data_IF_403291489661
#
_entry.id   IF_403291489661
#
_cell.length_a   1.000
_cell.length_b   1.000
_cell.length_c   1.000
_cell.angle_alpha   90.00
_cell.angle_beta   90.00
_cell.angle_gamma   90.00
#
_symmetry.space_group_name_H-M   'P 1'
#
loop_
_entity.id
_entity.type
_entity.pdbx_description
1 polymer ?
#
# COMPACT_ATOMS: atom_id res chain seq x y z
N UNK A 1 -21.26 -15.10 -1.41
CA UNK A 1 -22.57 -14.20 -1.33
C UNK A 1 -23.61 -13.94 -2.20
N UNK A 2 -23.71 -14.68 -3.40
CA UNK A 2 -24.70 -13.70 -4.11
C UNK A 2 -26.23 -14.41 -4.00
N UNK A 3 -26.55 -16.12 -3.46
CA UNK A 3 -27.09 -16.20 -3.04
C UNK A 3 -27.76 -15.82 -1.75
N UNK A 4 -27.07 -15.26 -0.85
CA UNK A 4 -27.69 -14.98 0.37
C UNK A 4 -27.82 -13.41 0.40
N UNK A 5 -27.55 -12.78 -0.84
CA UNK A 5 -28.03 -11.06 -0.84
C UNK A 5 -29.48 -11.21 -1.69
N UNK A 6 -29.81 -11.89 -2.52
CA UNK A 6 -31.06 -12.40 -2.97
C UNK A 6 -32.57 -12.66 -1.30
N UNK A 7 -31.90 -12.88 -0.34
CA UNK A 7 -33.14 -12.70 0.68
C UNK A 7 -32.49 -11.14 1.17
N UNK A 8 -33.20 -10.02 0.53
CA UNK A 8 -32.62 -8.60 1.36
C UNK A 8 -33.22 -8.49 3.03
N UNK A 9 -34.41 -9.54 3.36
CA UNK A 9 -34.71 -9.44 4.92
C UNK A 9 -33.70 -10.86 5.70
N UNK A 10 -32.68 -11.05 5.05
CA UNK A 10 -31.15 -11.72 5.97
C UNK A 10 -30.72 -10.54 6.30
N UNK A 11 -30.62 -9.73 5.80
CA UNK A 11 -28.98 -8.46 5.89
C UNK A 11 -30.03 -7.80 7.03
N UNK A 12 -31.07 -7.37 7.58
CA UNK A 12 -32.03 -6.84 8.50
C UNK A 12 -31.39 -7.67 9.68
N UNK A 13 -31.12 -8.50 9.61
CA UNK A 13 -30.67 -9.58 11.08
C UNK A 13 -29.06 -9.43 11.35
N UNK A 14 -28.40 -8.97 10.44
CA UNK A 14 -26.90 -8.47 10.56
C UNK A 14 -27.37 -7.03 10.69
N UNK A 15 -28.04 -6.60 10.59
CA UNK A 15 -27.81 -4.85 10.77
C UNK A 15 -28.53 -4.91 12.26
N UNK A 16 -29.74 -6.01 12.98
CA UNK A 16 -30.10 -6.38 14.56
C UNK A 16 -28.86 -6.47 15.37
N UNK A 17 -27.55 -6.69 14.67
CA UNK A 17 -26.67 -6.96 15.82
C UNK A 17 -26.30 -5.53 16.47
N UNK A 18 -26.43 -6.00 17.52
CA UNK A 18 -26.02 -4.56 18.75
C UNK A 18 -24.17 -4.15 18.45
N UNK A 19 -24.01 -2.43 17.98
CA UNK A 19 -22.56 -2.46 17.88
C UNK A 19 -21.66 -3.15 18.30
N UNK A 20 -21.83 -3.31 20.29
CA UNK A 20 -20.82 -4.30 20.95
C UNK A 20 -20.55 -5.55 20.71
N UNK A 21 -21.44 -6.12 20.20
CA UNK A 21 -21.16 -7.24 19.31
C UNK A 21 -20.67 -7.54 18.74
N UNK A 22 -20.91 -6.88 17.59
CA UNK A 22 -20.22 -6.49 15.95
C UNK A 22 -18.50 -6.34 16.58
N UNK A 23 -18.58 -5.21 17.63
CA UNK A 23 -17.48 -4.90 18.17
C UNK A 23 -16.58 -5.45 18.35
N UNK A 24 -17.10 -6.46 19.18
CA UNK A 24 -16.29 -7.94 20.23
C UNK A 24 -16.23 -9.28 19.24
N UNK A 25 -17.02 -9.04 18.13
CA UNK A 25 -16.33 -9.96 16.99
C UNK A 25 -15.25 -10.02 15.99
N UNK A 26 -15.20 -8.49 15.94
CA UNK A 26 -14.32 -7.70 15.34
C UNK A 26 -12.88 -7.95 16.54
N UNK A 27 -12.69 -7.45 17.77
CA UNK A 27 -12.22 -7.93 18.43
C UNK A 27 -11.94 -8.93 19.13
N UNK A 28 -12.51 -9.86 18.72
CA UNK A 28 -11.71 -11.31 18.80
C UNK A 28 -11.12 -12.16 17.33
N UNK A 29 -12.02 -11.49 15.97
CA UNK A 29 -11.08 -11.44 14.81
C UNK A 29 -9.56 -11.12 14.51
N UNK A 30 -9.84 -9.34 15.01
CA UNK A 30 -9.20 -8.86 14.80
C UNK A 30 -7.83 -9.42 16.16
N UNK A 31 -8.90 -9.55 17.19
CA UNK A 31 -7.82 -9.38 18.93
C UNK A 31 -7.12 -11.38 19.12
N UNK A 32 -7.55 -11.58 18.23
CA UNK A 32 -6.63 -13.21 18.29
C UNK A 32 -5.23 -12.93 17.67
N UNK A 33 -5.35 -11.76 16.71
CA UNK A 33 -4.28 -11.75 15.60
C UNK A 33 -3.56 -10.41 17.05
N UNK A 34 -4.71 -9.64 17.62
CA UNK A 34 -4.02 -8.47 18.27
C UNK A 34 -3.88 -8.68 19.75
N UNK A 35 -3.76 -9.81 20.02
CA UNK A 35 -4.28 -10.30 21.71
C UNK A 35 -2.41 -10.67 21.38
N UNK A 36 -2.06 -11.29 20.27
CA UNK A 36 -0.54 -11.41 20.18
C UNK A 36 0.15 -10.09 19.75
N UNK A 37 -0.44 -9.11 19.41
CA UNK A 37 -0.08 -7.96 19.11
C UNK A 37 -0.12 -7.13 20.38
N UNK A 38 -1.16 -6.79 21.16
CA UNK A 38 -1.34 -6.25 22.53
C UNK A 38 -0.13 -6.86 23.50
N UNK A 39 0.41 -7.73 23.49
CA UNK A 39 1.15 -8.32 24.35
C UNK A 39 2.76 -7.59 23.91
N UNK A 40 3.00 -7.55 22.41
CA UNK A 40 3.83 -7.33 21.54
C UNK A 40 3.81 -6.23 21.27
N UNK A 41 3.51 -4.78 21.32
CA UNK A 41 3.82 -3.43 20.67
C UNK A 41 3.15 -3.36 19.18
N UNK A 42 2.66 -1.80 18.97
CA UNK A 42 2.08 -1.26 18.07
C UNK A 42 3.64 -1.89 16.52
N UNK A 43 4.57 -2.22 16.90
CA UNK A 43 5.36 -2.99 16.03
C UNK A 43 5.48 -4.02 15.22
N UNK A 44 4.56 -5.35 15.82
CA UNK A 44 4.73 -6.29 15.39
C UNK A 44 3.58 -6.36 14.20
N UNK A 45 2.73 -5.92 14.17
CA UNK A 45 1.56 -6.37 13.07
C UNK A 45 2.26 -6.10 11.87
N UNK A 46 2.96 -4.55 12.05
CA UNK A 46 3.56 -3.46 10.58
C UNK A 46 4.44 -4.61 10.39
N UNK A 47 5.28 -4.85 11.18
CA UNK A 47 6.23 -6.20 10.84
C UNK A 47 6.15 -7.25 10.00
N UNK A 48 5.43 -7.99 10.91
CA UNK A 48 5.10 -9.28 9.79
C UNK A 48 4.27 -9.16 8.99
N UNK A 49 3.24 -8.19 8.21
CA UNK A 49 2.89 -7.65 7.38
C UNK A 49 4.19 -7.75 6.18
N UNK A 50 4.72 -7.16 6.36
CA UNK A 50 6.35 -6.49 5.87
C UNK A 50 7.09 -7.57 5.31
N UNK A 51 7.05 -8.57 6.38
CA UNK A 51 8.35 -9.67 6.50
C UNK A 51 7.29 -10.95 5.51
N UNK A 52 6.11 -11.08 5.42
CA UNK A 52 5.56 -11.57 4.72
C UNK A 52 5.35 -11.09 2.96
N UNK A 53 5.42 -10.18 2.98
CA UNK A 53 5.92 -9.30 1.86
C UNK A 53 6.94 -8.95 1.30
N UNK A 54 8.27 -9.29 1.88
CA UNK A 54 9.57 -9.40 1.49
C UNK A 54 10.05 -10.84 1.02
N UNK A 55 8.78 -11.71 2.38
CA UNK A 55 9.19 -13.19 1.40
C UNK A 55 8.82 -13.25 -0.23
N UNK A 56 8.28 -12.83 -0.49
CA UNK A 56 7.87 -13.02 -1.97
C UNK A 56 9.11 -12.13 -2.73
N UNK A 57 10.16 -11.57 -2.71
CA UNK A 57 11.61 -11.47 -3.34
C UNK A 57 12.23 -12.25 -3.66
N UNK A 58 11.78 -13.38 -3.02
CA UNK A 58 11.94 -15.30 -2.85
C UNK A 58 11.25 -15.33 -4.35
N UNK A 59 10.43 -14.97 -5.28
CA UNK A 59 10.04 -15.44 -6.46
C UNK A 59 10.67 -14.97 -7.50
N UNK A 60 11.83 -13.24 -7.26
CA UNK A 60 12.14 -12.38 -8.58
C UNK A 60 13.79 -12.29 -8.31
N UNK A 61 14.28 -12.58 -9.43
CA UNK A 61 15.79 -12.50 -9.81
C UNK A 61 16.49 -11.50 -8.58
N UNK A 62 17.25 -11.94 -7.67
CA UNK A 62 17.99 -10.92 -6.50
C UNK A 62 19.14 -10.86 -7.08
N UNK A 63 20.15 -11.67 -8.23
CA UNK A 63 21.43 -11.10 -8.88
C UNK A 63 21.12 -9.89 -10.19
N UNK A 64 20.06 -9.64 -10.07
CA UNK A 64 19.58 -8.36 -11.12
C UNK A 64 19.69 -6.99 -10.12
N UNK A 65 20.83 -5.86 -10.80
CA UNK A 65 20.77 -4.44 -10.24
C UNK A 65 19.35 -3.88 -10.46
N UNK A 66 18.95 -4.31 -11.75
CA UNK A 66 17.56 -3.28 -12.34
C UNK A 66 16.28 -4.02 -10.61
N UNK A 67 16.32 -5.39 -10.87
CA UNK A 67 15.01 -5.14 -9.55
C UNK A 67 15.70 -5.09 -8.05
N UNK A 68 16.71 -5.27 -7.58
CA UNK A 68 17.13 -4.77 -6.69
C UNK A 68 17.12 -3.42 -6.17
N UNK A 69 17.58 -2.30 -7.01
CA UNK A 69 17.11 -1.08 -7.63
C UNK A 69 16.00 -0.84 -6.98
N UNK A 70 14.43 -0.92 -8.27
CA UNK A 70 13.64 -1.15 -8.08
C UNK A 70 12.91 -1.49 -7.00
N UNK A 71 13.36 -2.45 -6.09
CA UNK A 71 12.31 -2.63 -4.82
C UNK A 71 13.19 -1.51 -3.64
N UNK A 72 14.45 -1.60 -4.09
CA UNK A 72 14.90 -0.52 -2.58
C UNK A 72 14.80 0.98 -2.47
N UNK A 73 14.60 1.69 -3.79
CA UNK A 73 14.06 2.59 -4.81
C UNK A 73 12.53 3.03 -3.69
N UNK A 74 11.59 1.77 -4.41
CA UNK A 74 10.08 1.68 -4.31
C UNK A 74 9.86 1.46 -2.57
N UNK A 75 10.28 1.46 -1.64
CA UNK A 75 10.29 1.06 -0.10
C UNK A 75 11.04 1.94 0.56
N UNK A 76 12.24 2.82 -0.22
CA UNK A 76 12.41 4.27 0.47
C UNK A 76 11.56 5.27 0.12
N UNK A 77 11.16 5.85 -1.09
CA UNK A 77 10.03 6.61 -1.31
C UNK A 77 8.64 6.26 -0.78
N UNK A 78 8.60 5.30 -0.91
CA UNK A 78 6.55 4.31 -0.01
C UNK A 78 7.00 4.45 0.92
N UNK A 79 8.31 4.89 1.95
CA UNK A 79 7.87 5.27 3.52
C UNK A 79 8.22 7.00 3.68
N UNK A 80 9.11 7.55 2.93
CA UNK A 80 9.24 8.67 2.81
C UNK A 80 8.52 9.70 2.25
N UNK A 81 7.72 9.78 1.26
CA UNK A 81 6.87 10.41 1.01
C UNK A 81 5.20 10.59 1.94
N UNK A 82 4.88 9.32 2.32
CA UNK A 82 4.05 9.40 3.12
C UNK A 82 4.49 10.43 4.26
N UNK A 83 5.20 9.96 4.37
CA UNK A 83 5.79 11.04 6.07
C UNK A 83 5.76 12.35 6.05
N UNK A 84 6.28 12.35 4.95
CA UNK A 84 6.17 13.92 4.37
C UNK A 84 5.42 14.57 4.38
N UNK A 85 3.59 13.91 3.99
CA UNK A 85 2.55 14.52 3.73
C UNK A 85 1.69 14.81 5.41
N UNK A 86 2.43 13.34 6.30
CA UNK A 86 1.59 13.27 7.66
C UNK A 86 2.16 14.53 8.69
N UNK A 87 3.45 14.95 8.31
CA UNK A 87 4.28 15.81 8.98
C UNK A 87 4.27 17.41 8.17
N UNK A 88 4.06 17.69 7.25
CA UNK A 88 3.56 19.00 6.43
C UNK A 88 1.93 18.98 6.97
N UNK A 89 0.50 18.12 6.76
CA UNK A 89 -0.17 17.69 7.21
C UNK A 89 -0.47 18.68 9.12
N UNK A 90 0.36 18.01 9.95
CA UNK A 90 0.29 18.10 11.01
C UNK A 90 1.40 19.83 11.38
N UNK A 91 2.36 20.37 10.76
CA UNK A 91 2.59 21.84 10.55
C UNK A 91 1.99 22.33 10.27
N UNK A 92 1.53 22.44 9.36
CA UNK A 92 0.53 23.49 8.33
C UNK A 92 -0.85 23.51 8.64
N UNK A 93 -1.20 22.59 9.38
CA UNK A 93 -3.07 22.20 9.51
C UNK A 93 -3.58 21.74 8.21
N UNK A 94 -3.23 21.99 6.84
CA UNK A 94 -4.00 21.47 6.02
C UNK A 94 -2.41 20.46 4.91
N UNK A 95 -3.10 19.81 4.19
CA UNK A 95 -2.41 18.70 3.07
C UNK A 95 -1.52 19.66 2.38
N UNK A 96 -0.14 18.78 1.52
CA UNK A 96 0.43 19.71 0.79
C UNK A 96 -0.24 20.20 -0.27
N UNK A 97 -1.12 19.39 -1.02
CA UNK A 97 -1.84 19.63 -1.92
C UNK A 97 -3.27 20.64 -1.44
N UNK A 98 -3.36 21.94 -2.17
CA UNK A 98 -4.02 22.32 -1.85
C UNK A 98 -4.50 23.77 -3.04
N UNK A 99 -5.98 23.33 -3.16
CA UNK A 99 -6.41 23.92 -4.41
C UNK A 99 -7.90 24.26 -3.65
N UNK A 100 -8.31 25.28 -5.12
CA UNK A 100 -9.93 25.55 -4.97
C UNK A 100 -10.63 24.44 -4.71
N UNK A 101 -10.36 23.14 -5.20
CA UNK A 101 -11.45 22.02 -5.23
C UNK A 101 -11.16 21.08 -3.37
N UNK A 102 -12.01 21.20 -2.79
CA UNK A 102 -11.95 20.47 -1.22
C UNK A 102 -11.85 18.90 -1.97
N UNK A 103 -12.27 18.34 -2.53
CA UNK A 103 -12.83 17.24 -3.55
C UNK A 103 -11.32 16.82 -3.96
N UNK A 104 -10.66 17.52 -4.56
CA UNK A 104 -9.25 17.30 -5.34
C UNK A 104 -8.05 16.98 -4.51
N UNK A 105 -7.56 17.92 -3.12
CA UNK A 105 -7.09 18.04 -2.16
C UNK A 105 -7.41 16.42 -1.58
N UNK A 106 -8.55 16.41 -1.12
CA UNK A 106 -8.77 15.21 -0.27
C UNK A 106 -8.46 14.03 -0.94
N UNK A 107 -8.75 13.85 -2.25
CA UNK A 107 -8.26 12.48 -3.00
C UNK A 107 -6.70 12.53 -3.05
N UNK A 108 -6.08 13.48 -3.49
CA UNK A 108 -4.47 13.34 -3.65
C UNK A 108 -3.91 13.41 -2.32
N UNK A 109 -4.23 14.40 -1.51
CA UNK A 109 -3.40 14.13 0.02
C UNK A 109 -4.19 12.75 0.62
N UNK A 110 -5.01 12.38 0.37
CA UNK A 110 -5.13 10.34 0.84
C UNK A 110 -4.61 9.60 0.18
N UNK A 111 -4.21 9.76 -1.24
CA UNK A 111 -3.47 8.84 -1.97
C UNK A 111 -2.03 8.77 -1.51
N UNK A 112 -1.05 9.92 -1.79
CA UNK A 112 0.15 10.23 -0.92
C UNK A 112 0.40 10.11 0.63
N UNK A 113 -0.64 10.02 1.52
CA UNK A 113 -0.19 9.39 2.68
C UNK A 113 -0.44 8.12 2.57
N UNK A 114 -0.89 7.46 2.18
CA UNK A 114 -1.00 5.75 2.38
C UNK A 114 0.26 5.14 1.33
N UNK A 115 1.02 5.10 2.42
CA UNK A 115 2.46 4.25 2.22
C UNK A 115 2.75 2.80 1.17
N UNK A 116 1.09 2.20 1.36
CA UNK A 116 1.52 1.30 0.02
C UNK A 116 1.01 1.23 -1.21
N UNK A 117 0.31 2.07 -1.00
CA UNK A 117 -0.71 3.36 -2.58
C UNK A 117 0.40 4.02 -3.30
N UNK A 118 1.40 4.90 -2.43
CA UNK A 118 2.93 5.24 -3.01
C UNK A 118 3.70 3.96 -3.36
N UNK A 119 4.29 3.38 -2.96
CA UNK A 119 5.24 2.14 -2.98
C UNK A 119 4.56 1.47 -4.11
N UNK A 120 3.05 1.14 -4.40
CA UNK A 120 3.17 0.55 -5.58
C UNK A 120 3.05 1.35 -6.85
N UNK A 121 2.96 2.70 -7.18
CA UNK A 121 2.97 3.54 -7.55
C UNK A 121 4.25 4.00 -8.16
N UNK A 122 5.06 4.32 -7.44
CA UNK A 122 6.51 3.93 -7.84
C UNK A 122 7.05 2.97 -8.41
N UNK A 123 6.79 2.30 -7.86
CA UNK A 123 7.38 0.76 -8.66
C UNK A 123 6.87 -0.12 -9.77
N UNK A 124 5.29 0.47 -10.18
CA UNK A 124 5.19 0.95 -11.33
C UNK A 124 5.81 1.07 -12.56
N UNK A 125 5.94 2.41 -12.36
CA UNK A 125 6.24 3.53 -12.69
C UNK A 125 7.86 3.06 -13.03
N UNK A 126 9.07 3.21 -12.38
CA UNK A 126 9.92 2.88 -12.35
C UNK A 126 10.52 1.29 -13.12
N UNK A 127 9.46 0.40 -12.66
CA UNK A 127 9.58 -1.27 -13.90
C UNK A 127 9.24 -0.55 -15.28
N UNK A 128 8.37 0.02 -15.34
CA UNK A 128 8.15 0.38 -16.94
C UNK A 128 9.32 1.69 -17.54
N UNK A 129 9.71 2.44 -16.89
CA UNK A 129 10.85 3.28 -17.42
C UNK A 129 12.22 2.65 -17.79
N UNK A 130 12.26 1.47 -16.70
CA UNK A 130 13.86 0.73 -16.62
C UNK A 130 13.75 -0.09 -17.69
N UNK A 131 12.29 -0.97 -18.19
CA UNK A 131 12.22 -1.93 -19.51
C UNK A 131 12.28 -0.80 -19.92
N UNK A 132 11.84 0.10 -20.74
CA UNK A 132 11.66 0.89 -21.71
C UNK A 132 13.00 1.42 -22.31
N UNK A 133 13.51 1.86 -21.31
CA UNK A 133 15.87 1.96 -21.46
C UNK A 133 16.66 1.04 -21.63
N UNK A 134 15.65 -0.43 -21.45
CA UNK A 134 16.44 -1.63 -21.60
C UNK A 134 16.43 -2.01 -23.49
N UNK A 135 15.00 -1.53 -23.84
CA UNK A 135 14.53 -2.52 -24.77
C UNK A 135 15.55 -1.03 -26.19
N UNK A 136 15.30 0.37 -25.77
CA UNK A 136 16.22 0.80 -26.43
C UNK A 136 17.80 0.80 -26.69
N UNK A 137 18.27 0.25 -25.20
CA UNK A 137 19.83 -0.02 -25.44
C UNK A 137 19.93 -1.00 -25.94
N UNK A 138 19.56 -2.61 -26.28
CA UNK A 138 19.42 -3.21 -27.21
C UNK A 138 19.08 -3.05 -28.47
N UNK A 139 18.39 -2.54 -28.58
CA UNK A 139 17.90 -1.82 -30.22
C UNK A 139 19.31 -0.75 -30.48
N UNK A 140 19.62 -0.18 -29.77
CA UNK A 140 20.90 0.65 -30.49
C UNK A 140 21.82 -0.17 -31.07
N UNK A 141 22.46 -1.09 -30.17
CA UNK A 141 23.43 -2.17 -30.13
C UNK A 141 23.17 -2.75 -31.34
N UNK A 142 21.71 -3.06 -31.64
CA UNK A 142 21.30 -3.90 -32.80
C UNK A 142 21.89 -2.86 -34.47
N UNK A 143 21.12 -2.01 -34.26
CA UNK A 143 22.05 -0.36 -35.20
C UNK A 143 23.07 -0.81 -35.55
N UNK A 144 24.08 -0.38 -34.45
CA UNK A 144 25.46 -0.19 -34.33
C UNK A 144 26.40 -1.39 -35.20
N UNK A 145 25.81 -2.78 -34.79
CA UNK A 145 26.25 -4.29 -35.48
C UNK A 145 25.80 -4.61 -36.84
N UNK A 146 25.51 -3.58 -37.72
CA UNK A 146 25.08 -3.43 -39.09
C UNK A 146 25.63 -2.74 -39.73
#
# INVERSE_FOLDING_TARGET
>A
MIFFSILGKFGDFFALIPFPIFAAIYCVLFGLIVLILILLYELAFFSLATAIGISFIQFTNNNSMRNLYILGLSLFLGISIPRYFIEYSFSAGHGPVKTSGGWFNDIWNSIFTSAPTVTMLVRTLLDNTLDAMLAYKSFVQYLYQT
#
